data_IF_936679180657
#
_entry.id   IF_936679180657
#
_cell.length_a   1.000
_cell.length_b   1.000
_cell.length_c   1.000
_cell.angle_alpha   90.00
_cell.angle_beta   90.00
_cell.angle_gamma   90.00
#
_symmetry.space_group_name_H-M   'P 1'
#
loop_
_entity.id
_entity.type
_entity.pdbx_description
1 polymer ?
#
# COMPACT_ATOMS: atom_id res chain seq x y z
N UNK A 1 1.17 2.02 50.88
CA UNK A 1 -0.20 3.04 50.32
C UNK A 1 0.00 3.84 51.32
N UNK A 2 0.27 5.06 51.10
CA UNK A 2 -0.04 6.18 51.86
C UNK A 2 -1.60 6.50 51.61
N UNK A 3 -2.37 6.55 53.25
CA UNK A 3 -3.71 7.14 53.26
C UNK A 3 -4.96 6.04 53.41
N UNK A 4 -4.75 4.31 53.74
CA UNK A 4 -5.33 3.71 54.06
C UNK A 4 -5.34 3.41 55.57
N UNK A 5 -6.22 3.01 56.04
CA UNK A 5 -6.66 2.88 58.02
C UNK A 5 -5.51 1.51 57.88
N UNK A 6 -5.53 1.45 59.11
CA UNK A 6 -4.16 0.19 59.54
C UNK A 6 -5.15 -0.92 59.38
N UNK A 7 -6.54 -1.28 59.57
CA UNK A 7 -7.00 -2.65 59.50
C UNK A 7 -7.34 -2.89 58.17
N UNK A 8 -7.86 -1.50 57.52
CA UNK A 8 -7.30 -1.77 55.89
C UNK A 8 -6.39 -2.80 55.16
N UNK A 9 -5.38 -1.26 55.53
CA UNK A 9 -3.76 -1.84 55.08
C UNK A 9 -3.52 -3.60 55.56
N UNK A 10 -3.79 -3.75 57.14
CA UNK A 10 -3.30 -5.27 57.35
C UNK A 10 -4.26 -6.53 56.23
N UNK A 11 -5.86 -6.02 56.19
CA UNK A 11 -6.30 -7.07 55.36
C UNK A 11 -5.98 -7.09 54.19
N UNK A 12 -5.36 -6.01 53.49
CA UNK A 12 -4.86 -6.30 52.01
C UNK A 12 -3.84 -7.09 52.01
N UNK A 13 -2.76 -6.98 52.52
CA UNK A 13 -1.66 -7.55 52.82
C UNK A 13 -2.04 -9.09 53.13
N UNK A 14 -2.88 -9.67 53.59
CA UNK A 14 -3.57 -11.44 54.44
C UNK A 14 -4.39 -11.56 53.28
N UNK A 15 -4.99 -10.73 52.86
CA UNK A 15 -6.34 -11.53 51.92
C UNK A 15 -6.34 -10.65 50.56
N UNK A 16 -6.47 -9.63 50.48
CA UNK A 16 -6.75 -8.74 49.36
C UNK A 16 -5.48 -9.08 48.34
N UNK A 17 -4.62 -8.95 48.26
CA UNK A 17 -3.41 -9.24 47.56
C UNK A 17 -3.26 -10.63 47.29
N UNK A 18 -2.78 -11.78 48.13
CA UNK A 18 -2.98 -13.03 47.70
C UNK A 18 -3.84 -13.25 46.84
N UNK A 19 -5.63 -12.97 46.65
CA UNK A 19 -6.52 -13.11 45.88
C UNK A 19 -5.96 -12.28 44.73
N UNK A 20 -5.87 -11.38 44.83
CA UNK A 20 -5.61 -10.42 43.07
C UNK A 20 -4.52 -11.00 42.54
N UNK A 21 -3.18 -11.55 43.13
CA UNK A 21 -2.20 -12.21 42.70
C UNK A 21 -2.68 -13.75 41.75
N UNK A 22 -3.53 -14.33 42.60
CA UNK A 22 -3.86 -15.92 42.38
C UNK A 22 -5.30 -15.45 41.02
N UNK A 23 -5.99 -14.51 40.99
CA UNK A 23 -6.70 -13.77 40.13
C UNK A 23 -6.24 -13.45 38.69
N UNK A 24 -5.32 -12.99 39.43
CA UNK A 24 -3.85 -12.48 37.95
C UNK A 24 -3.22 -14.23 37.28
N UNK A 25 -3.26 -14.41 38.32
CA UNK A 25 -2.48 -16.31 37.20
C UNK A 25 -3.56 -16.79 37.05
N UNK A 26 -4.77 -17.00 37.49
CA UNK A 26 -5.76 -17.69 36.81
C UNK A 26 -6.36 -17.16 35.26
N UNK A 27 -6.30 -16.10 35.44
CA UNK A 27 -6.43 -15.06 34.17
C UNK A 27 -5.22 -15.59 33.46
N UNK A 28 -3.88 -15.32 33.74
CA UNK A 28 -3.21 -15.84 32.99
C UNK A 28 -2.69 -17.14 31.74
N UNK A 29 -3.70 -18.29 33.05
CA UNK A 29 -3.39 -19.63 32.69
C UNK A 29 -4.34 -19.71 31.91
N UNK A 30 -5.66 -19.30 31.76
CA UNK A 30 -6.69 -18.88 30.58
C UNK A 30 -6.11 -18.63 29.34
N UNK A 31 -5.41 -18.01 29.25
CA UNK A 31 -5.24 -17.51 27.97
C UNK A 31 -4.84 -18.85 26.81
N UNK A 32 -4.14 -19.43 27.17
CA UNK A 32 -3.69 -20.48 26.19
C UNK A 32 -4.93 -21.28 25.51
N UNK A 33 -6.11 -22.00 26.49
CA UNK A 33 -7.10 -22.45 26.28
C UNK A 33 -8.18 -21.86 25.23
N UNK A 34 -7.98 -20.43 25.63
CA UNK A 34 -8.84 -19.59 25.01
C UNK A 34 -8.78 -19.39 23.56
N UNK A 35 -7.36 -19.34 23.21
CA UNK A 35 -6.75 -19.09 22.34
C UNK A 35 -6.85 -20.22 21.12
N UNK A 36 -6.70 -21.58 21.80
CA UNK A 36 -6.67 -22.68 21.38
C UNK A 36 -8.20 -22.94 21.19
N UNK A 37 -9.19 -22.23 21.67
CA UNK A 37 -11.13 -22.88 21.30
C UNK A 37 -11.33 -21.44 20.14
N UNK A 38 -10.05 -20.64 19.49
CA UNK A 38 -10.09 -19.48 19.18
C UNK A 38 -11.67 -18.34 18.92
N UNK A 39 -11.09 -18.27 20.66
CA UNK A 39 -12.24 -17.61 21.14
C UNK A 39 -11.97 -16.34 21.69
N UNK A 40 -9.78 -16.11 21.39
CA UNK A 40 -9.59 -14.82 21.45
C UNK A 40 -8.30 -15.10 20.49
N UNK A 41 -7.91 -14.23 19.68
CA UNK A 41 -6.86 -14.16 18.59
C UNK A 41 -5.20 -14.15 19.24
N UNK A 42 -4.17 -14.59 18.69
CA UNK A 42 -3.10 -15.01 19.14
C UNK A 42 -2.55 -13.29 19.78
N UNK A 43 -2.62 -12.54 18.94
CA UNK A 43 -2.18 -11.28 19.32
C UNK A 43 -3.21 -10.44 20.45
N UNK A 44 -4.43 -11.02 20.84
CA UNK A 44 -4.80 -10.34 22.13
C UNK A 44 -4.36 -11.03 22.93
N UNK A 45 -4.58 -12.59 23.21
CA UNK A 45 -3.42 -12.96 24.07
C UNK A 45 -2.19 -12.51 24.24
N UNK A 46 -1.05 -12.30 23.52
CA UNK A 46 -0.25 -11.39 23.84
C UNK A 46 -0.52 -10.23 24.42
N UNK A 47 -1.29 -9.35 24.10
CA UNK A 47 -1.52 -8.12 24.84
C UNK A 47 -2.00 -8.38 26.18
N UNK A 48 -2.78 -9.23 26.63
CA UNK A 48 -3.68 -9.41 27.46
C UNK A 48 -2.53 -10.14 29.18
N UNK A 49 -1.71 -10.92 28.22
CA UNK A 49 -0.45 -11.30 29.07
C UNK A 49 0.29 -9.96 29.74
N UNK A 50 0.68 -8.90 28.38
CA UNK A 50 1.49 -8.07 29.08
C UNK A 50 0.78 -7.00 30.05
N UNK A 51 -0.51 -6.86 30.49
CA UNK A 51 -1.52 -5.89 30.95
C UNK A 51 -1.36 -7.05 32.01
N UNK A 52 -1.92 -8.03 31.98
CA UNK A 52 -1.17 -8.86 33.72
C UNK A 52 0.02 -8.82 33.99
N UNK A 53 1.32 -9.00 33.10
CA UNK A 53 2.05 -9.04 33.97
C UNK A 53 2.96 -7.35 34.63
N UNK A 54 2.22 -6.55 33.58
CA UNK A 54 2.27 -5.12 34.48
C UNK A 54 1.54 -5.10 35.77
N UNK A 55 0.74 -5.39 35.71
CA UNK A 55 -0.23 -5.44 36.91
C UNK A 55 0.54 -6.13 38.23
N UNK A 56 0.92 -7.41 37.76
CA UNK A 56 1.67 -8.01 38.74
C UNK A 56 2.83 -7.46 39.31
N UNK A 57 3.61 -6.49 38.32
CA UNK A 57 4.78 -5.66 37.92
C UNK A 57 4.48 -4.70 39.46
N UNK A 58 3.62 -3.84 39.13
CA UNK A 58 2.86 -2.93 40.03
C UNK A 58 2.83 -3.40 41.28
N UNK A 59 2.01 -4.53 41.53
CA UNK A 59 1.49 -5.02 42.49
C UNK A 59 2.99 -5.62 43.74
N UNK A 60 4.03 -6.05 43.27
CA UNK A 60 5.35 -6.38 43.78
C UNK A 60 6.33 -5.26 43.99
N UNK A 61 6.22 -3.62 43.06
CA UNK A 61 6.68 -2.58 43.17
C UNK A 61 6.32 -2.32 44.61
N UNK A 62 4.90 -2.68 44.36
CA UNK A 62 4.63 -1.64 46.25
C UNK A 62 4.94 -2.20 47.47
N UNK A 63 5.68 -3.31 47.37
CA UNK A 63 6.30 -4.07 48.51
C UNK A 63 7.26 -4.05 48.63
N UNK A 64 8.14 -3.58 47.53
CA UNK A 64 9.37 -2.61 47.65
C UNK A 64 9.55 -2.48 49.25
N UNK A 65 9.00 -1.15 50.01
CA UNK A 65 9.39 -0.54 51.30
C UNK A 65 9.32 -1.51 52.69
N UNK A 66 8.68 -2.79 52.58
CA UNK A 66 8.52 -3.63 53.46
C UNK A 66 9.76 -4.38 53.26
N UNK A 67 10.02 -4.98 52.18
CA UNK A 67 11.17 -6.33 51.97
C UNK A 67 12.64 -5.35 52.13
N UNK A 68 12.69 -4.15 52.22
CA UNK A 68 13.85 -3.43 51.98
C UNK A 68 14.69 -3.59 53.76
N UNK A 69 13.89 -3.90 54.45
CA UNK A 69 14.42 -4.33 56.20
C UNK A 69 15.35 -5.15 56.46
N UNK A 70 15.79 -5.77 55.50
CA UNK A 70 16.58 -7.25 56.10
C UNK A 70 17.45 -7.77 55.35
N UNK A 71 18.98 -7.10 55.72
CA UNK A 71 19.79 -7.26 54.19
C UNK A 71 20.53 -8.40 53.72
N UNK A 72 20.69 -9.66 53.93
CA UNK A 72 21.16 -10.64 53.73
C UNK A 72 20.58 -11.26 52.19
N UNK A 73 19.26 -10.83 52.10
CA UNK A 73 18.56 -11.44 50.86
C UNK A 73 18.24 -10.90 49.89
N UNK A 74 18.87 -9.70 49.99
CA UNK A 74 18.71 -8.31 48.93
C UNK A 74 19.27 -8.13 47.49
N UNK A 75 20.75 -9.07 47.61
CA UNK A 75 20.96 -9.33 46.18
C UNK A 75 19.85 -10.51 45.08
N UNK A 76 20.28 -11.45 46.30
CA UNK A 76 19.73 -12.49 45.69
C UNK A 76 17.84 -11.98 44.83
N UNK A 77 16.84 -11.94 45.63
CA UNK A 77 16.09 -11.75 45.30
C UNK A 77 16.00 -10.71 43.75
N UNK A 78 16.69 -9.31 44.19
CA UNK A 78 16.76 -8.76 43.32
C UNK A 78 17.40 -9.43 41.65
N UNK A 79 18.38 -9.93 42.20
CA UNK A 79 18.83 -10.94 40.57
C UNK A 79 17.87 -11.98 40.53
N UNK A 80 17.60 -12.64 40.94
CA UNK A 80 16.05 -14.02 40.56
C UNK A 80 14.87 -13.34 40.26
N UNK A 81 14.47 -11.85 40.29
CA UNK A 81 13.27 -11.25 39.70
C UNK A 81 13.88 -10.18 38.91
N UNK A 82 15.28 -9.59 38.34
CA UNK A 82 15.67 -9.30 36.80
C UNK A 82 15.71 -10.01 35.97
N UNK A 83 16.40 -11.38 36.92
CA UNK A 83 17.00 -12.60 35.81
C UNK A 83 15.39 -13.27 35.62
N UNK A 84 14.74 -13.64 36.09
CA UNK A 84 12.91 -13.41 35.80
C UNK A 84 12.43 -13.27 34.65
N UNK A 85 12.30 -12.03 35.16
CA UNK A 85 11.87 -11.09 34.15
C UNK A 85 12.34 -10.62 32.97
N UNK A 86 13.88 -10.40 33.16
CA UNK A 86 15.01 -10.72 31.43
C UNK A 86 14.64 -11.70 30.90
N UNK A 87 14.40 -12.86 31.61
CA UNK A 87 14.15 -14.67 30.95
C UNK A 87 13.11 -14.08 30.14
N UNK A 88 11.54 -14.31 31.05
CA UNK A 88 10.78 -14.16 30.19
C UNK A 88 10.37 -13.22 29.21
N UNK A 89 11.18 -12.06 29.75
CA UNK A 89 11.72 -11.09 28.43
C UNK A 89 12.42 -11.32 27.44
N UNK A 90 13.07 -12.60 27.41
CA UNK A 90 13.97 -12.67 26.57
C UNK A 90 13.08 -14.41 26.02
N UNK A 91 12.51 -14.85 27.03
CA UNK A 91 12.14 -16.04 26.11
C UNK A 91 10.41 -15.68 25.31
N UNK A 92 10.05 -14.31 25.85
CA UNK A 92 8.86 -14.17 24.53
C UNK A 92 9.36 -12.62 23.76
N UNK A 93 10.35 -12.64 23.70
CA UNK A 93 11.20 -11.88 22.75
C UNK A 93 12.03 -12.55 21.72
N UNK A 94 12.39 -13.80 22.21
CA UNK A 94 12.94 -15.10 21.16
C UNK A 94 11.67 -15.61 20.51
N UNK A 95 10.51 -15.47 21.27
CA UNK A 95 9.28 -16.11 19.98
C UNK A 95 8.54 -15.13 19.44
N UNK A 96 8.77 -13.70 20.28
CA UNK A 96 8.19 -12.93 19.48
C UNK A 96 9.70 -12.52 18.36
N UNK A 97 9.68 -13.20 17.00
CA UNK A 97 10.27 -13.37 16.10
C UNK A 97 9.83 -11.36 15.62
N UNK A 98 10.93 -10.43 15.95
CA UNK A 98 10.19 -9.47 15.35
C UNK A 98 10.09 -9.50 14.37
N UNK A 99 8.71 -8.94 14.44
CA UNK A 99 7.85 -9.11 12.78
C UNK A 99 8.67 -8.73 11.93
N UNK A 100 9.57 -9.11 10.86
CA UNK A 100 10.51 -8.59 10.23
C UNK A 100 9.69 -7.15 9.47
N UNK A 101 10.15 -6.26 9.77
CA UNK A 101 10.31 -5.48 8.90
C UNK A 101 10.96 -5.66 7.20
N UNK A 102 11.36 -6.62 7.27
CA UNK A 102 12.53 -7.32 6.61
C UNK A 102 11.51 -8.62 5.82
N UNK A 103 10.10 -8.99 5.84
CA UNK A 103 9.69 -9.62 5.08
C UNK A 103 9.12 -9.16 4.11
N UNK A 104 9.10 -9.63 2.92
CA UNK A 104 8.93 -8.61 1.77
C UNK A 104 7.40 -8.96 1.88
N UNK A 105 6.28 -8.14 0.70
CA UNK A 105 4.96 -8.25 0.59
C UNK A 105 4.87 -9.58 -0.43
N UNK A 106 4.49 -10.47 0.39
CA UNK A 106 4.25 -11.61 -0.27
C UNK A 106 3.17 -11.99 -1.15
N UNK A 107 2.73 -12.77 -2.79
CA UNK A 107 2.05 -13.31 -3.55
C UNK A 107 1.06 -13.83 -2.52
N UNK A 108 1.45 -14.97 -2.09
CA UNK A 108 0.84 -16.15 -1.47
C UNK A 108 0.66 -15.88 0.25
N UNK A 109 -0.80 -15.47 0.67
CA UNK A 109 -0.72 -14.95 1.57
C UNK A 109 -3.07 -15.96 1.69
N UNK A 110 -3.27 -15.82 3.44
CA UNK A 110 -4.58 -15.53 3.59
C UNK A 110 -5.44 -14.16 2.91
N UNK A 111 -6.33 -14.24 2.36
CA UNK A 111 -6.36 -12.90 1.68
C UNK A 111 -6.50 -11.46 2.82
N UNK A 112 -5.46 -10.67 2.24
CA UNK A 112 -5.56 -9.16 3.25
C UNK A 112 -6.89 -7.95 3.08
N UNK A 113 -7.85 -8.55 1.89
CA UNK A 113 -9.09 -7.75 2.56
C UNK A 113 -10.14 -8.54 2.09
N UNK A 114 -11.33 -8.54 2.22
CA UNK A 114 -12.58 -8.75 1.79
C UNK A 114 -13.09 -8.99 0.84
N UNK A 115 -14.02 -9.96 0.13
CA UNK A 115 -14.68 -10.14 -1.18
C UNK A 115 -15.26 -8.91 -1.34
N UNK A 116 -16.04 -8.51 -0.79
CA UNK A 116 -17.12 -7.46 -0.57
C UNK A 116 -15.83 -5.86 -0.92
N UNK A 117 -14.60 -5.71 -0.16
CA UNK A 117 -13.93 -4.42 -0.37
C UNK A 117 -13.27 -4.74 -1.49
N UNK A 118 -13.16 -6.03 -1.63
CA UNK A 118 -12.18 -6.07 -3.42
C UNK A 118 -13.22 -5.57 -4.51
N UNK A 119 -14.99 -6.20 -4.42
CA UNK A 119 -15.75 -5.48 -5.16
C UNK A 119 -16.16 -4.15 -5.14
N UNK A 120 -15.97 -3.37 -3.48
CA UNK A 120 -16.40 -1.97 -3.88
C UNK A 120 -15.08 -1.31 -4.42
N UNK A 121 -13.82 -1.54 -4.24
CA UNK A 121 -12.64 -0.16 -5.00
C UNK A 121 -13.13 -0.90 -6.68
N UNK A 122 -13.48 -2.10 -7.17
CA UNK A 122 -13.30 -2.14 -8.81
C UNK A 122 -14.63 -1.17 -9.19
N UNK A 123 -15.89 -1.61 -8.20
CA UNK A 123 -16.99 -0.32 -8.87
C UNK A 123 -16.78 1.39 -8.76
N UNK A 124 -16.26 1.51 -7.14
CA UNK A 124 -15.48 3.36 -6.85
C UNK A 124 -14.80 3.43 -8.11
N UNK A 125 -13.75 2.44 -8.42
CA UNK A 125 -13.16 3.01 -9.60
C UNK A 125 -13.37 2.95 -11.29
N UNK A 126 -15.02 2.05 -11.26
CA UNK A 126 -15.74 2.47 -12.54
C UNK A 126 -15.16 1.20 -13.79
N UNK A 127 -13.92 0.19 -12.96
CA UNK A 127 -13.49 -0.33 -13.90
C UNK A 127 -14.62 -1.01 -14.17
N UNK A 128 -14.03 -1.86 -15.88
CA UNK A 128 -14.89 -2.90 -16.76
C UNK A 128 -15.15 -4.09 -15.99
N UNK A 129 -14.17 -4.41 -15.16
CA UNK A 129 -13.92 -5.67 -14.64
C UNK A 129 -15.13 -5.68 -13.61
N UNK A 130 -15.90 -4.93 -12.71
CA UNK A 130 -16.51 -4.68 -12.17
C UNK A 130 -17.84 -5.13 -11.99
N UNK A 131 -18.60 -5.42 -12.96
CA UNK A 131 -19.51 -6.37 -12.92
C UNK A 131 -19.10 -8.01 -12.62
N UNK A 132 -17.87 -8.37 -13.18
CA UNK A 132 -17.46 -9.85 -12.59
C UNK A 132 -17.21 -9.51 -11.33
N UNK A 133 -16.33 -8.69 -10.04
CA UNK A 133 -15.82 -8.88 -9.33
C UNK A 133 -15.23 -9.50 -8.55
N UNK A 134 -17.01 -10.00 -7.94
CA UNK A 134 -17.03 -11.34 -7.07
C UNK A 134 -16.36 -12.82 -7.36
N UNK A 135 -16.55 -12.90 -8.73
CA UNK A 135 -15.92 -13.93 -9.57
C UNK A 135 -14.57 -14.27 -9.60
N UNK A 136 -13.96 -12.44 -9.96
CA UNK A 136 -12.74 -12.61 -10.10
C UNK A 136 -11.77 -12.65 -8.54
N UNK A 137 -12.52 -11.98 -7.34
CA UNK A 137 -12.04 -12.55 -6.09
C UNK A 137 -11.77 -13.99 -5.78
N UNK A 138 -12.75 -14.93 -5.95
CA UNK A 138 -12.79 -16.40 -6.10
C UNK A 138 -11.90 -16.98 -7.18
N UNK A 139 -11.60 -16.73 -7.98
CA UNK A 139 -10.53 -17.00 -8.67
C UNK A 139 -9.22 -16.52 -7.96
N UNK A 140 -8.68 -15.42 -7.75
CA UNK A 140 -7.36 -15.08 -7.27
C UNK A 140 -7.24 -15.94 -6.11
N UNK A 141 -8.52 -16.01 -5.33
CA UNK A 141 -7.90 -17.00 -3.82
C UNK A 141 -7.92 -18.14 -4.33
N UNK A 142 -8.40 -19.04 -5.12
CA UNK A 142 -8.40 -20.42 -5.54
C UNK A 142 -7.49 -20.41 -5.59
N UNK A 143 -6.37 -19.57 -6.64
CA UNK A 143 -4.88 -20.35 -6.71
C UNK A 143 -3.94 -19.78 -5.50
N UNK A 144 -4.90 -19.30 -4.57
CA UNK A 144 -4.33 -19.15 -3.36
C UNK A 144 -3.74 -17.71 -3.15
N UNK A 145 -3.12 -16.92 -3.92
CA UNK A 145 -2.75 -15.52 -4.11
C UNK A 145 -3.42 -14.68 -3.22
N UNK A 146 -2.91 -13.56 -2.91
CA UNK A 146 -4.15 -12.32 -1.78
C UNK A 146 -3.81 -11.46 -2.92
N UNK A 147 -5.84 -11.58 -3.34
CA UNK A 147 -6.22 -10.77 -3.75
C UNK A 147 -6.15 -9.37 -3.70
N UNK A 148 -6.06 -8.84 -2.32
CA UNK A 148 -4.92 -6.94 -2.17
C UNK A 148 -3.91 -6.92 -3.48
N UNK A 149 -2.82 -8.14 -3.24
CA UNK A 149 -1.45 -7.56 -3.99
C UNK A 149 -1.65 -7.53 -5.86
N UNK A 150 -2.69 -9.16 -6.34
CA UNK A 150 -3.47 -9.03 -7.53
C UNK A 150 -3.86 -7.42 -7.97
N UNK A 151 -5.11 -7.12 -7.09
CA UNK A 151 -5.92 -6.05 -7.62
C UNK A 151 -5.09 -4.48 -7.38
N UNK A 152 -3.99 -4.85 -6.81
CA UNK A 152 -2.66 -3.52 -7.12
C UNK A 152 -1.72 -3.86 -8.11
N UNK A 153 -1.29 -4.96 -8.77
CA UNK A 153 -0.87 -4.81 -10.09
C UNK A 153 -2.25 -4.70 -11.18
N UNK A 154 -3.36 -5.05 -10.78
CA UNK A 154 -4.35 -4.21 -11.69
C UNK A 154 -4.37 -2.88 -12.52
N UNK A 155 -4.54 -2.28 -11.19
CA UNK A 155 -4.82 -0.75 -10.43
C UNK A 155 -3.48 -0.51 -11.74
N UNK A 156 -1.79 -0.79 -10.95
CA UNK A 156 -0.69 -0.25 -11.66
C UNK A 156 -0.58 -0.41 -13.05
N UNK A 157 -0.86 -1.55 -13.78
CA UNK A 157 -0.88 -2.29 -15.23
C UNK A 157 -1.69 -1.42 -15.99
N UNK A 158 -2.58 -0.85 -15.55
CA UNK A 158 -3.64 -0.13 -16.35
C UNK A 158 -4.73 0.76 -15.87
N UNK A 159 -4.33 0.88 -14.20
CA UNK A 159 -5.66 1.53 -13.47
C UNK A 159 -6.64 1.11 -13.72
N UNK A 160 -6.79 -0.18 -13.07
CA UNK A 160 -8.00 -1.04 -13.74
C UNK A 160 -8.93 -1.17 -14.87
N UNK A 161 -8.12 -1.24 -16.04
CA UNK A 161 -8.13 -1.23 -17.43
C UNK A 161 -9.53 0.14 -18.09
N UNK A 162 -8.88 0.92 -17.05
CA UNK A 162 -9.51 2.80 -17.41
C UNK A 162 -9.06 2.93 -18.31
N UNK A 163 -7.86 3.08 -18.74
CA UNK A 163 -6.99 3.97 -19.45
C UNK A 163 -6.04 3.03 -20.85
N UNK A 164 -5.26 3.28 -21.23
CA UNK A 164 -4.52 3.02 -22.35
C UNK A 164 -5.00 1.92 -22.89
N UNK A 165 -3.35 0.65 -23.22
CA UNK A 165 -3.73 -0.47 -24.46
C UNK A 165 -5.36 -1.17 -23.83
N UNK A 166 -5.08 -1.39 -22.59
CA UNK A 166 -5.92 -2.16 -21.68
C UNK A 166 -7.53 -1.45 -22.45
N UNK A 167 -8.28 -0.72 -22.21
CA UNK A 167 -9.56 0.27 -22.09
C UNK A 167 -9.17 0.08 -23.61
N UNK A 168 -8.62 0.81 -24.30
CA UNK A 168 -8.48 1.09 -25.80
C UNK A 168 -8.87 0.16 -26.79
N UNK A 169 -8.52 -1.02 -26.50
CA UNK A 169 -8.26 -2.37 -27.06
C UNK A 169 -9.34 -3.31 -26.33
N UNK A 170 -10.30 -3.34 -25.44
CA UNK A 170 -10.83 -4.16 -24.65
C UNK A 170 -9.82 -5.26 -23.74
N UNK A 171 -8.78 -5.40 -24.13
CA UNK A 171 -8.19 -6.31 -23.92
C UNK A 171 -7.86 -7.37 -23.08
N UNK A 172 -9.08 -7.33 -21.60
CA UNK A 172 -9.11 -8.32 -20.53
C UNK A 172 -8.26 -8.98 -20.08
N UNK A 173 -7.06 -7.99 -19.47
CA UNK A 173 -5.64 -8.67 -19.50
C UNK A 173 -5.16 -7.87 -18.00
N UNK A 174 -5.73 -8.71 -17.25
CA UNK A 174 -5.66 -7.72 -15.50
C UNK A 174 -3.94 -7.30 -15.39
N UNK A 175 -3.37 -7.96 -16.38
CA UNK A 175 -1.53 -7.42 -15.43
C UNK A 175 -0.89 -7.15 -16.82
N UNK A 176 -1.38 -6.68 -18.52
CA UNK A 176 -1.08 -6.43 -19.33
C UNK A 176 0.13 -7.24 -20.17
N UNK A 177 -0.34 -8.73 -20.05
CA UNK A 177 0.49 -9.96 -20.26
C UNK A 177 0.69 -9.59 -21.55
N UNK A 178 1.92 -9.67 -22.13
CA UNK A 178 2.57 -9.68 -23.61
C UNK A 178 2.39 -11.38 -24.19
N UNK A 179 2.03 -12.44 -23.40
CA UNK A 179 2.24 -13.72 -24.16
C UNK A 179 1.23 -14.56 -23.03
N UNK A 180 0.50 -15.18 -23.68
CA UNK A 180 -0.26 -15.96 -22.34
C UNK A 180 0.14 -17.00 -22.17
N UNK A 181 -0.46 -17.83 -20.72
CA UNK A 181 0.17 -18.90 -20.29
C UNK A 181 -0.04 -20.07 -20.91
N UNK A 182 -1.29 -19.73 -21.10
CA UNK A 182 -2.67 -20.84 -21.96
C UNK A 182 -3.13 -20.48 -23.41
N UNK A 183 -2.41 -20.63 -24.06
CA UNK A 183 -2.62 -20.67 -25.52
C UNK A 183 -4.22 -20.24 -25.40
N UNK A 184 -4.78 -21.26 -25.71
CA UNK A 184 -7.00 -21.08 -25.41
C UNK A 184 -7.33 -20.54 -24.67
N UNK A 185 -6.95 -19.53 -23.48
CA UNK A 185 -7.47 -18.06 -22.76
C UNK A 185 -7.50 -16.80 -23.69
N UNK A 186 -6.22 -16.72 -24.95
CA UNK A 186 -6.06 -15.62 -25.50
C UNK A 186 -6.72 -16.01 -27.09
N UNK A 187 -7.43 -14.88 -27.33
CA UNK A 187 -8.23 -14.59 -28.51
C UNK A 187 -7.49 -13.71 -29.41
N UNK A 188 -6.45 -13.09 -29.27
CA UNK A 188 -5.48 -12.32 -30.17
C UNK A 188 -3.91 -11.67 -29.63
N UNK A 189 -3.37 -11.16 -30.08
CA UNK A 189 -2.55 -9.95 -29.55
C UNK A 189 -2.73 -8.66 -30.01
N UNK A 190 -2.89 -7.81 -29.43
CA UNK A 190 -3.10 -6.05 -30.10
C UNK A 190 -1.70 -4.74 -28.82
N UNK A 191 -1.20 -4.28 -30.03
CA UNK A 191 -0.61 -3.58 -29.32
C UNK A 191 0.76 -4.41 -28.54
N UNK A 192 0.64 -5.34 -29.03
CA UNK A 192 2.17 -6.68 -28.19
C UNK A 192 1.19 -6.86 -26.95
N UNK A 193 0.28 -6.76 -26.57
CA UNK A 193 -0.54 -7.51 -25.37
C UNK A 193 -1.26 -8.27 -26.03
N UNK A 194 -1.33 -9.12 -25.13
CA UNK A 194 -2.45 -10.67 -25.02
C UNK A 194 -3.82 -10.01 -24.82
N UNK A 195 -5.24 -10.22 -25.66
CA UNK A 195 -6.53 -10.37 -25.66
C UNK A 195 -6.42 -11.35 -25.06
N UNK A 196 -7.70 -11.55 -23.79
CA UNK A 196 -8.36 -12.45 -23.62
C UNK A 196 -9.80 -12.58 -24.14
N UNK A 197 -10.64 -14.08 -24.04
CA UNK A 197 -12.32 -13.83 -24.14
C UNK A 197 -12.69 -13.45 -22.93
N UNK A 198 -12.47 -13.15 -21.65
CA UNK A 198 -13.20 -13.15 -20.73
C UNK A 198 -12.07 -12.18 -19.27
N UNK A 199 -12.85 -11.74 -18.37
CA UNK A 199 -11.80 -10.75 -17.46
C UNK A 199 -11.26 -12.18 -16.86
N UNK A 200 -12.00 -13.40 -16.28
CA UNK A 200 -11.98 -14.48 -15.64
C UNK A 200 -10.46 -15.31 -16.21
N UNK A 201 -10.62 -15.48 -18.23
CA UNK A 201 -9.48 -15.67 -18.63
C UNK A 201 -8.26 -15.12 -18.60
N UNK A 202 -8.49 -13.89 -18.32
CA UNK A 202 -7.08 -13.14 -18.09
C UNK A 202 -6.53 -12.84 -16.65
N UNK A 203 -7.15 -12.84 -15.51
CA UNK A 203 -7.37 -12.92 -13.88
C UNK A 203 -6.45 -14.22 -13.83
N UNK A 204 -7.04 -15.73 -14.28
CA UNK A 204 -6.41 -16.63 -14.61
C UNK A 204 -5.05 -16.94 -14.81
N UNK A 205 -4.97 -16.10 -15.61
CA UNK A 205 -3.55 -16.26 -16.93
C UNK A 205 -2.46 -15.78 -15.65
N UNK A 206 -3.18 -14.41 -15.30
CA UNK A 206 -2.18 -13.63 -14.62
C UNK A 206 -1.72 -14.54 -13.15
N UNK A 207 -2.71 -15.21 -12.18
CA UNK A 207 -2.35 -15.85 -11.49
C UNK A 207 -1.05 -17.19 -11.66
N UNK A 208 -1.42 -17.48 -12.88
CA UNK A 208 -0.70 -18.98 -13.37
C UNK A 208 0.59 -18.35 -13.67
N UNK A 209 0.90 -16.97 -14.35
CA UNK A 209 2.32 -16.70 -14.38
C UNK A 209 2.85 -16.36 -13.39
N UNK A 210 2.01 -15.58 -12.14
CA UNK A 210 2.83 -15.18 -10.84
C UNK A 210 3.10 -16.14 -10.47
N UNK A 211 2.39 -17.30 -9.96
CA UNK A 211 3.14 -18.96 -9.27
C UNK A 211 3.89 -19.27 -10.32
N UNK A 212 4.14 -19.76 -11.78
CA UNK A 212 5.03 -20.59 -12.37
C UNK A 212 6.21 -19.83 -12.98
N UNK A 213 5.89 -18.28 -12.76
CA UNK A 213 7.11 -17.64 -13.14
C UNK A 213 7.72 -16.75 -11.90
N UNK A 214 7.70 -16.57 -11.12
CA UNK A 214 7.96 -16.23 -9.70
C UNK A 214 8.13 -16.48 -8.54
N UNK A 215 6.45 -17.23 -7.76
CA UNK A 215 6.71 -18.15 -7.08
C UNK A 215 7.91 -19.04 -6.98
N UNK A 216 7.28 -20.14 -7.53
CA UNK A 216 8.12 -21.03 -7.88
C UNK A 216 9.31 -21.13 -8.01
N UNK A 217 10.22 -20.05 -8.36
CA UNK A 217 11.16 -19.70 -8.43
C UNK A 217 12.01 -18.92 -7.46
N UNK A 218 11.23 -18.77 -6.14
CA UNK A 218 11.42 -18.24 -5.09
C UNK A 218 11.46 -16.78 -5.23
N UNK A 219 10.69 -16.18 -6.20
CA UNK A 219 10.42 -14.67 -5.93
C UNK A 219 9.50 -14.70 -5.31
N UNK A 220 9.22 -15.17 -4.34
CA UNK A 220 7.95 -14.71 -3.71
C UNK A 220 7.12 -13.82 -2.75
N UNK A 221 7.97 -13.01 -2.95
CA UNK A 221 7.42 -11.24 -2.85
C UNK A 221 7.24 -10.56 -3.18
N UNK A 222 6.95 -9.32 -3.64
CA UNK A 222 6.71 -8.18 -4.81
C UNK A 222 7.73 -7.86 -5.09
N UNK A 223 8.58 -7.57 -3.80
CA UNK A 223 10.27 -7.39 -3.93
C UNK A 223 11.60 -8.39 -4.85
N UNK A 224 11.34 -9.49 -4.57
CA UNK A 224 11.85 -10.16 -5.67
C UNK A 224 11.07 -10.15 -6.94
N UNK A 225 10.09 -10.12 -7.38
CA UNK A 225 9.34 -10.40 -8.33
C UNK A 225 9.29 -8.90 -8.93
N UNK A 226 9.47 -8.13 -9.11
CA UNK A 226 9.16 -6.83 -10.19
C UNK A 226 10.43 -6.57 -10.55
N UNK A 227 11.33 -6.12 -9.93
CA UNK A 227 12.44 -6.37 -10.84
C UNK A 227 13.02 -7.03 -11.90
N UNK A 228 12.11 -8.62 -12.16
CA UNK A 228 11.83 -9.37 -12.96
C UNK A 228 10.64 -9.45 -13.74
N UNK A 229 9.67 -8.74 -13.06
CA UNK A 229 8.35 -8.55 -14.12
C UNK A 229 8.40 -7.10 -14.64
N UNK A 230 8.69 -6.08 -14.04
CA UNK A 230 9.02 -4.56 -14.68
C UNK A 230 10.21 -4.14 -14.89
N UNK A 231 11.25 -4.35 -15.04
CA UNK A 231 12.72 -4.89 -15.49
C UNK A 231 12.88 -3.21 -15.79
N UNK A 232 14.41 -2.24 -14.98
CA UNK A 232 14.89 -1.25 -15.51
C UNK A 232 15.47 -1.17 -16.76
N UNK A 233 15.25 -1.96 -17.54
CA UNK A 233 15.79 -2.47 -19.03
C UNK A 233 14.92 -1.56 -19.90
N UNK A 234 13.49 -2.27 -19.39
CA UNK A 234 12.40 -1.75 -19.99
C UNK A 234 11.35 -0.25 -19.86
N UNK A 235 12.51 0.64 -19.16
CA UNK A 235 12.43 1.94 -18.44
C UNK A 235 11.34 2.09 -17.26
N UNK A 236 10.92 0.96 -16.99
CA UNK A 236 10.63 1.03 -15.37
C UNK A 236 11.11 1.43 -14.35
N UNK A 237 10.59 1.75 -12.98
CA UNK A 237 11.22 2.06 -11.80
C UNK A 237 10.99 0.78 -10.87
N UNK A 238 11.74 -0.27 -10.58
CA UNK A 238 11.30 -1.31 -9.64
C UNK A 238 10.95 -1.15 -8.24
N UNK A 239 11.54 0.34 -7.87
CA UNK A 239 11.63 0.12 -6.34
C UNK A 239 9.91 1.47 -6.61
N UNK A 240 9.87 2.21 -7.36
CA UNK A 240 8.34 2.90 -7.31
C UNK A 240 7.23 2.04 -7.27
N UNK A 241 7.55 0.96 -8.59
CA UNK A 241 6.34 0.31 -8.35
C UNK A 241 5.85 -0.96 -7.45
N UNK A 242 7.04 -1.45 -6.62
CA UNK A 242 7.15 -2.13 -5.38
C UNK A 242 6.26 -0.83 -4.16
N UNK A 243 6.78 0.88 -3.95
CA UNK A 243 5.99 1.28 -3.29
C UNK A 243 4.43 2.02 -3.68
N UNK A 244 4.40 1.70 -4.66
CA UNK A 244 2.77 2.13 -5.46
C UNK A 244 2.03 1.10 -4.81
N UNK A 245 2.45 -0.61 -4.76
CA UNK A 245 2.07 -1.66 -4.69
C UNK A 245 1.66 -1.86 -3.22
N UNK A 246 2.43 -1.56 -2.36
CA UNK A 246 2.70 -1.46 -0.70
C UNK A 246 1.65 -0.37 0.02
N UNK A 247 1.74 0.60 -1.04
CA UNK A 247 1.13 1.87 -0.65
C UNK A 247 -0.20 1.70 -0.35
N UNK A 248 -1.30 0.82 -2.00
CA UNK A 248 -2.36 0.69 -1.92
C UNK A 248 -3.24 -0.84 -1.33
N UNK A 249 -1.85 -1.92 -1.38
CA UNK A 249 -2.01 -2.99 -0.15
C UNK A 249 -2.76 -2.96 1.20
N UNK A 250 -1.61 -1.59 1.70
CA UNK A 250 -2.03 -1.15 2.99
C UNK A 250 -2.93 -0.02 3.10
N UNK A 251 -3.10 0.42 2.62
CA UNK A 251 -4.53 1.40 2.45
C UNK A 251 -5.97 0.51 2.47
N UNK A 252 -5.97 -0.39 1.68
CA UNK A 252 -7.35 -1.17 1.53
C UNK A 252 -6.84 -2.25 2.64
N UNK A 253 -6.44 -2.66 3.16
CA UNK A 253 -5.91 -3.99 4.40
C UNK A 253 -6.19 -3.07 5.49
N UNK A 254 -6.35 -1.79 5.95
CA UNK A 254 -6.50 -0.78 7.19
C UNK A 254 -5.54 -0.74 7.80
N UNK A 255 -4.04 -1.29 6.93
CA UNK A 255 -2.99 -0.87 7.57
C UNK A 255 -2.63 0.28 7.25
N UNK A 256 -1.19 0.82 8.49
CA UNK A 256 -0.08 2.04 7.67
C UNK A 256 1.11 1.32 6.79
N UNK A 257 1.26 1.89 6.11
CA UNK A 257 2.55 1.76 5.27
C UNK A 257 3.36 2.78 5.94
N UNK A 258 4.37 2.02 6.91
CA UNK A 258 5.30 2.63 7.41
C UNK A 258 6.58 2.41 5.79
N UNK A 259 6.52 3.13 4.66
CA UNK A 259 8.20 2.82 4.51
C UNK A 259 9.03 3.04 5.13
N UNK A 260 10.25 1.76 4.32
CA UNK A 260 11.47 1.49 4.94
C UNK A 260 12.10 2.99 4.84
N UNK A 261 12.82 3.31 5.71
CA UNK A 261 13.63 4.47 5.29
C UNK A 261 14.69 4.47 3.75
N UNK A 262 14.00 4.80 2.51
CA UNK A 262 14.59 4.56 1.35
C UNK A 262 15.90 5.48 0.94
N UNK A 263 16.75 4.57 0.78
CA UNK A 263 17.90 5.60 0.11
C UNK A 263 17.38 5.34 -1.28
N UNK A 264 17.08 5.82 -1.84
CA UNK A 264 16.75 6.14 -3.27
C UNK A 264 18.04 6.25 -3.96
N UNK A 265 19.13 5.34 -4.91
CA UNK A 265 20.25 5.44 -5.32
C UNK A 265 19.26 5.39 -6.82
N UNK A 266 19.93 6.70 -7.63
CA UNK A 266 19.98 7.15 -8.72
C UNK A 266 21.43 6.76 -9.52
N UNK A 267 21.15 6.66 -10.78
CA UNK A 267 22.25 6.21 -11.25
C UNK A 267 22.63 7.21 -12.57
N UNK A 268 21.61 8.71 -12.74
CA UNK A 268 21.53 9.50 -13.27
C UNK A 268 22.03 10.66 -13.03
N UNK A 269 22.05 11.98 -13.32
CA UNK A 269 22.28 13.14 -12.92
C UNK A 269 21.39 13.94 -11.33
N UNK A 270 21.79 14.54 -10.64
CA UNK A 270 21.08 14.97 -9.65
C UNK A 270 19.73 15.80 -10.04
N UNK A 271 19.48 16.45 -10.97
CA UNK A 271 18.47 16.95 -11.75
C UNK A 271 17.23 16.04 -11.74
N UNK A 272 17.75 14.19 -12.80
CA UNK A 272 16.62 13.34 -12.70
C UNK A 272 16.72 12.83 -11.65
N UNK A 273 17.41 12.45 -10.51
CA UNK A 273 16.96 12.30 -9.28
C UNK A 273 16.33 13.35 -8.86
N UNK A 274 16.33 14.27 -8.64
CA UNK A 274 15.67 15.52 -7.63
C UNK A 274 14.15 15.19 -8.23
N UNK A 275 13.83 15.37 -9.69
CA UNK A 275 12.75 15.37 -10.47
C UNK A 275 11.94 14.20 -10.15
N UNK A 276 13.16 12.92 -10.23
CA UNK A 276 11.97 11.74 -9.89
C UNK A 276 11.64 11.26 -8.51
N UNK A 277 12.69 12.16 -7.35
CA UNK A 277 11.96 11.94 -5.97
C UNK A 277 10.25 13.14 -5.74
N UNK A 278 10.50 14.22 -7.16
CA UNK A 278 9.64 14.78 -6.85
C UNK A 278 7.86 14.57 -7.43
N UNK A 279 8.42 13.86 -8.43
CA UNK A 279 7.29 12.63 -9.21
C UNK A 279 6.93 11.29 -7.98
N UNK A 280 7.74 11.12 -7.09
CA UNK A 280 7.65 9.59 -6.51
C UNK A 280 7.26 10.03 -5.29
N UNK A 281 7.11 11.41 -4.81
CA UNK A 281 6.18 12.34 -3.72
C UNK A 281 4.75 11.97 -4.12
N UNK A 282 4.31 12.35 -5.79
CA UNK A 282 3.29 11.88 -5.80
C UNK A 282 2.46 10.59 -5.65
N UNK A 283 3.20 9.41 -5.62
CA UNK A 283 3.26 8.08 -6.19
C UNK A 283 3.63 7.78 -8.00
N UNK A 284 3.89 9.09 -8.68
CA UNK A 284 4.19 8.93 -10.27
C UNK A 284 5.66 8.49 -10.71
N UNK A 285 5.53 7.97 -11.89
CA UNK A 285 6.85 7.34 -11.80
C UNK A 285 7.57 8.97 -13.27
N UNK A 286 8.62 9.68 -12.90
CA UNK A 286 9.14 10.01 -13.86
C UNK A 286 9.26 9.64 -15.37
N UNK A 287 8.90 10.14 -16.06
CA UNK A 287 9.16 9.66 -18.03
C UNK A 287 10.14 10.66 -18.76
N UNK A 288 11.20 10.42 -18.84
CA UNK A 288 11.49 11.84 -19.48
C UNK A 288 11.63 12.07 -20.79
N UNK A 289 10.84 11.24 -21.77
CA UNK A 289 10.35 10.91 -23.08
C UNK A 289 9.30 11.69 -23.28
N UNK A 290 7.94 11.59 -21.79
CA UNK A 290 6.75 12.12 -21.92
C UNK A 290 6.32 13.58 -22.10
N UNK A 291 5.80 14.22 -22.86
CA UNK A 291 5.63 15.62 -23.72
C UNK A 291 5.48 16.30 -22.28
N UNK A 292 4.34 15.60 -21.77
CA UNK A 292 4.21 16.76 -20.35
C UNK A 292 4.94 16.99 -19.15
N UNK A 293 5.92 15.62 -19.07
CA UNK A 293 7.03 16.00 -18.45
C UNK A 293 7.84 16.54 -18.84
N UNK A 294 8.63 16.45 -20.14
CA UNK A 294 9.09 17.23 -20.79
C UNK A 294 9.19 18.76 -20.55
N UNK A 295 7.80 19.22 -20.87
CA UNK A 295 6.60 20.57 -21.13
C UNK A 295 7.36 21.00 -19.68
N UNK A 296 7.08 20.44 -18.38
CA UNK A 296 7.60 21.00 -17.12
C UNK A 296 8.92 21.31 -16.94
N UNK A 297 9.83 20.74 -17.63
CA UNK A 297 11.02 20.49 -17.13
C UNK A 297 11.52 22.00 -17.91
N UNK A 298 10.87 21.88 -19.01
CA UNK A 298 11.03 23.10 -20.14
C UNK A 298 10.51 24.61 -19.07
N UNK A 299 9.56 24.30 -18.83
CA UNK A 299 8.84 25.71 -17.93
C UNK A 299 9.76 26.10 -16.80
N UNK A 300 9.91 25.00 -16.12
CA UNK A 300 10.80 24.90 -15.26
C UNK A 300 12.36 25.67 -15.40
N UNK A 301 12.91 25.56 -16.64
CA UNK A 301 14.42 26.19 -16.93
C UNK A 301 13.84 27.49 -17.50
N UNK A 302 13.22 28.40 -17.46
CA UNK A 302 12.40 29.63 -18.01
C UNK A 302 11.77 29.93 -16.81
N UNK A 303 11.88 29.43 -15.87
CA UNK A 303 11.13 30.03 -14.40
C UNK A 303 9.85 30.07 -13.85
N UNK A 304 8.80 28.98 -15.07
CA UNK A 304 7.49 29.39 -14.68
C UNK A 304 7.26 27.87 -14.61
N UNK A 305 7.87 27.10 -13.04
CA UNK A 305 7.47 25.76 -13.15
C UNK A 305 5.92 25.53 -12.52
N UNK A 306 5.84 24.26 -12.83
CA UNK A 306 4.46 23.51 -13.27
C UNK A 306 4.38 23.04 -11.43
N UNK A 307 5.23 22.76 -10.51
CA UNK A 307 5.45 21.92 -9.67
C UNK A 307 4.81 20.43 -9.69
N UNK A 308 4.95 19.22 -9.12
CA UNK A 308 4.99 18.30 -8.91
C UNK A 308 3.57 17.93 -9.44
N UNK A 309 3.26 16.73 -10.38
CA UNK A 309 2.22 16.02 -10.87
C UNK A 309 1.00 15.10 -9.36
N UNK A 310 0.20 15.52 -9.53
CA UNK A 310 -1.12 15.59 -8.12
C UNK A 310 -1.55 14.09 -8.93
N UNK A 311 -1.44 13.99 -9.95
CA UNK A 311 -1.85 12.38 -10.60
C UNK A 311 -1.39 12.05 -11.83
N UNK A 312 -1.95 10.83 -12.32
CA UNK A 312 -1.35 10.13 -13.51
C UNK A 312 -2.12 11.04 -14.85
N UNK A 313 -0.95 10.68 -16.23
CA UNK A 313 -1.77 11.55 -17.29
C UNK A 313 -2.97 10.78 -17.66
N UNK A 314 -3.92 11.16 -17.72
CA UNK A 314 -5.12 9.88 -17.98
C UNK A 314 -6.33 11.16 -19.94
N UNK A 315 -6.86 10.43 -20.56
CA UNK A 315 -7.61 10.95 -21.81
C UNK A 315 -9.28 11.06 -21.14
N UNK A 316 -9.36 12.50 -21.80
CA UNK A 316 -10.54 12.61 -20.98
C UNK A 316 -11.59 13.02 -22.89
N UNK A 317 -13.01 13.06 -22.37
CA UNK A 317 -13.84 13.52 -23.35
C UNK A 317 -14.35 15.05 -23.24
N UNK A 318 -14.56 15.21 -24.93
CA UNK A 318 -15.77 16.95 -24.09
C UNK A 318 -16.20 17.17 -25.57
N UNK A 319 -17.38 16.52 -25.79
CA UNK A 319 -18.33 16.80 -26.93
C UNK A 319 -17.78 15.50 -27.74
N UNK A 320 -17.42 15.70 -28.91
CA UNK A 320 -16.54 14.80 -29.47
C UNK A 320 -15.49 14.57 -29.57
N UNK A 321 -14.62 15.40 -28.99
CA UNK A 321 -13.07 15.69 -29.00
C UNK A 321 -12.63 14.71 -27.66
N UNK A 322 -11.51 14.29 -28.01
CA UNK A 322 -10.66 13.56 -27.33
C UNK A 322 -9.09 14.52 -26.55
N UNK A 323 -8.75 14.60 -24.96
CA UNK A 323 -7.88 15.27 -24.83
C UNK A 323 -6.98 13.98 -23.91
N UNK A 324 -5.88 14.26 -24.45
CA UNK A 324 -4.46 13.88 -23.32
C UNK A 324 -4.42 14.92 -21.98
N UNK A 325 -4.61 14.69 -20.71
CA UNK A 325 -4.56 15.60 -19.13
C UNK A 325 -3.58 15.00 -18.45
N UNK A 326 -2.72 15.91 -17.95
CA UNK A 326 -2.02 15.59 -16.31
C UNK A 326 -2.33 17.36 -15.65
N UNK A 327 -2.62 16.98 -14.63
CA UNK A 327 -2.91 17.96 -12.99
C UNK A 327 -1.22 18.29 -12.62
N UNK A 328 -1.06 19.74 -12.63
CA UNK A 328 0.17 19.50 -11.75
C UNK A 328 0.08 20.66 -10.43
N UNK A 329 0.82 20.67 -9.98
CA UNK A 329 0.25 21.78 -8.63
C UNK A 329 0.04 22.99 -9.03
N UNK A 330 0.54 23.75 -10.16
CA UNK A 330 0.58 25.40 -11.00
C UNK A 330 -0.61 25.43 -11.78
N UNK A 331 -0.74 24.09 -12.66
CA UNK A 331 -1.63 24.26 -13.82
C UNK A 331 -1.64 22.71 -14.11
N UNK A 332 -3.08 22.80 -15.19
CA UNK A 332 -3.47 21.38 -15.75
C UNK A 332 -2.98 21.45 -17.42
N UNK A 333 -2.28 20.52 -17.61
CA UNK A 333 -1.51 20.85 -18.90
C UNK A 333 -2.73 19.64 -20.07
N UNK A 334 -3.15 19.90 -21.28
CA UNK A 334 -3.06 19.01 -22.06
C UNK A 334 -3.06 18.56 -23.29
N UNK A 335 -3.50 17.84 -24.03
CA UNK A 335 -3.03 17.63 -25.61
C UNK A 335 -4.27 17.09 -26.52
N UNK A 336 -4.95 17.73 -27.63
CA UNK A 336 -5.70 17.06 -28.23
C UNK A 336 -4.99 15.99 -28.71
N UNK A 337 -5.71 14.88 -28.72
CA UNK A 337 -5.81 13.50 -29.40
C UNK A 337 -6.71 13.63 -30.45
N UNK A 338 -5.96 13.50 -32.03
CA UNK A 338 -6.46 13.00 -33.26
C UNK A 338 -7.70 11.66 -33.04
N UNK A 339 -8.37 11.61 -34.36
CA UNK A 339 -9.16 10.48 -34.56
C UNK A 339 -8.37 8.93 -34.28
N UNK A 340 -7.14 9.32 -34.94
CA UNK A 340 -6.24 8.54 -35.10
C UNK A 340 -4.81 8.36 -34.52
N UNK A 341 -4.57 7.83 -33.02
CA UNK A 341 -3.65 7.46 -32.14
C UNK A 341 -2.16 8.36 -32.83
N UNK A 342 -2.14 7.50 -33.85
CA UNK A 342 -0.68 8.01 -34.92
C UNK A 342 -0.37 8.97 -35.40
N UNK A 343 -1.75 9.76 -35.16
CA UNK A 343 -2.10 11.25 -35.88
C UNK A 343 -1.98 12.67 -34.83
N UNK A 344 -1.63 11.86 -33.62
CA UNK A 344 -1.85 13.05 -32.17
C UNK A 344 -0.23 13.64 -32.33
N UNK A 345 -0.40 14.72 -32.55
CA UNK A 345 0.44 15.68 -32.20
C UNK A 345 1.18 15.96 -30.89
N UNK A 346 1.82 14.57 -30.33
CA UNK A 346 2.34 14.70 -28.18
C UNK A 346 3.06 16.13 -28.24
N UNK A 347 3.36 17.02 -29.31
CA UNK A 347 4.41 18.10 -29.11
C UNK A 347 3.54 19.41 -29.02
N UNK A 348 2.40 19.09 -29.29
CA UNK A 348 1.08 20.50 -28.95
C UNK A 348 0.81 20.07 -27.43
N UNK A 349 1.47 20.86 -26.27
CA UNK A 349 1.28 20.35 -25.31
C UNK A 349 0.49 22.18 -24.78
N UNK A 350 -0.23 21.79 -23.96
CA UNK A 350 -1.10 23.05 -23.71
C UNK A 350 -1.46 23.23 -22.42
N UNK A 351 -1.87 24.56 -22.04
CA UNK A 351 -2.17 24.83 -20.02
C UNK A 351 -3.49 25.16 -19.96
N UNK A 352 -3.89 24.73 -19.54
CA UNK A 352 -5.73 25.39 -18.91
C UNK A 352 -5.31 26.70 -18.64
N UNK A 353 -4.64 27.12 -17.83
CA UNK A 353 -4.36 28.90 -17.49
C UNK A 353 -3.99 29.85 -18.99
N UNK A 354 -3.87 29.42 -19.67
CA UNK A 354 -3.46 30.15 -21.39
C UNK A 354 -5.13 30.08 -22.06
N UNK A 355 -5.84 28.82 -21.29
CA UNK A 355 -7.11 28.73 -22.31
C UNK A 355 -7.74 29.44 -21.94
N UNK A 356 -7.90 30.07 -20.58
CA UNK A 356 -8.68 30.69 -19.62
C UNK A 356 -8.45 32.12 -20.02
N UNK A 357 -6.98 32.62 -20.39
CA UNK A 357 -6.75 33.84 -20.83
C UNK A 357 -7.15 34.37 -22.30
N UNK A 358 -7.50 33.19 -23.44
CA UNK A 358 -8.00 33.46 -24.84
C UNK A 358 -9.74 33.52 -24.41
N UNK A 359 -10.51 33.08 -23.58
CA UNK A 359 -11.66 32.96 -23.39
C UNK A 359 -12.39 34.53 -22.83
N UNK A 360 -11.64 35.03 -22.49
CA UNK A 360 -11.72 36.66 -21.80
C UNK A 360 -11.17 38.00 -22.48
N UNK A 361 -11.07 38.02 -23.34
CA UNK A 361 -11.55 39.52 -24.61
C UNK A 361 -12.87 39.61 -24.72
N UNK A 362 -13.01 41.11 -25.06
CA UNK A 362 -14.07 42.00 -24.30
C UNK A 362 -15.64 42.18 -25.45
N UNK A 363 -16.79 42.09 -24.29
CA UNK A 363 -17.90 42.58 -24.56
C UNK A 363 -17.58 43.95 -25.55
N UNK A 364 -18.06 44.56 -26.09
CA UNK A 364 -18.15 46.85 -27.18
C UNK A 364 -19.02 47.13 -25.81
N UNK A 365 -18.49 47.98 -25.52
CA UNK A 365 -18.89 48.82 -24.80
C UNK A 365 -19.55 49.91 -26.22
N UNK A 366 -21.06 50.28 -25.39
CA UNK A 366 -21.50 50.92 -26.76
C UNK A 366 -21.05 52.74 -26.96
N UNK A 367 -21.00 52.64 -28.26
CA UNK A 367 -20.48 53.95 -28.91
C UNK A 367 -21.29 55.36 -28.07
N UNK A 368 -20.61 55.90 -27.89
CA UNK A 368 -21.68 57.66 -27.51
C UNK A 368 -21.77 57.92 -29.01
N UNK A 369 -22.72 58.37 -29.17
CA UNK A 369 -22.70 59.61 -30.23
C UNK A 369 -22.31 61.26 -30.08
N UNK A 370 -21.25 60.96 -31.03
CA UNK A 370 -20.91 62.84 -30.98
C UNK A 370 -22.19 64.06 -30.74
N UNK A 371 -22.18 65.10 -30.38
CA UNK A 371 -22.41 66.06 -31.01
C UNK A 371 -22.02 66.76 -31.82
#
# INVERSE_FOLDING_TARGET
MPGLPPHAARWWRERGEPRALAILLALAISLPPLTLLEIITLRQATRSALVLAWAVGLLLVSHLPGMLQREGRRVAVLLTLLGAALAASLGLGLMALPANAAEGLTFKSAPRISQESFVAILQRAGSPAAGEASNLYTVITSYGLDPAVALAFFQHESSFCLSGACANNDLHNWGMLRRAVKAERSVGRVGGFVKYASWEDGTRDWCELILFRYVNRGLDTIEKAIPVYAPSSDNNVPSAYINAIRRVVASWSGRRFEPAPDLHIYTGSLDQALVSETFGSAGISYHPNWAFHTYMLEQARIGRPLGPPMDDSRVITVGDKHYAVQVFAQDTLYTPIADEEEETDWSDVRRLSELLVTTAAPTEAPATPAP
#
